data_IF_807314543181
#
_entry.id   IF_807314543181
#
_cell.length_a   1.000
_cell.length_b   1.000
_cell.length_c   1.000
_cell.angle_alpha   90.00
_cell.angle_beta   90.00
_cell.angle_gamma   90.00
#
_symmetry.space_group_name_H-M   'P 1'
#
loop_
_entity.id
_entity.type
_entity.pdbx_description
1 polymer ?
#
# COMPACT_ATOMS: atom_id res chain seq x y z
N UNK A 1 -32.06 -23.18 -5.04
CA UNK A 1 -31.51 -23.84 -5.70
C UNK A 1 -30.01 -24.36 -5.17
N UNK A 2 -30.05 -25.85 -4.98
CA UNK A 2 -28.62 -26.19 -4.10
C UNK A 2 -27.83 -26.01 -5.06
N UNK A 3 -26.60 -25.34 -4.14
CA UNK A 3 -24.99 -25.04 -4.52
C UNK A 3 -24.64 -26.44 -4.40
N UNK A 4 -24.47 -27.18 -6.03
CA UNK A 4 -23.82 -28.40 -5.59
C UNK A 4 -22.30 -28.29 -5.00
N UNK A 5 -21.93 -28.81 -3.95
CA UNK A 5 -20.33 -28.83 -3.60
C UNK A 5 -19.44 -29.54 -4.72
N UNK A 6 -18.21 -28.18 -5.26
CA UNK A 6 -17.67 -29.55 -6.51
C UNK A 6 -16.56 -30.06 -5.55
N UNK A 7 -16.49 -31.08 -5.76
CA UNK A 7 -14.92 -32.02 -5.69
C UNK A 7 -13.85 -31.71 -6.12
N UNK A 8 -12.90 -32.06 -5.26
CA UNK A 8 -11.76 -31.46 -5.65
C UNK A 8 -11.39 -32.31 -7.27
N UNK A 9 -11.90 -33.57 -7.64
CA UNK A 9 -11.84 -34.43 -8.64
C UNK A 9 -12.48 -33.44 -9.92
N UNK A 10 -13.76 -32.70 -9.23
CA UNK A 10 -14.48 -32.39 -10.65
C UNK A 10 -14.09 -30.99 -10.62
N UNK A 11 -13.09 -30.45 -10.10
CA UNK A 11 -11.96 -29.07 -10.37
C UNK A 11 -10.68 -29.78 -11.54
N UNK A 12 -10.15 -31.04 -11.12
CA UNK A 12 -9.31 -31.29 -11.51
C UNK A 12 -9.15 -31.28 -13.23
N UNK A 13 -10.81 -32.24 -13.44
CA UNK A 13 -11.23 -32.26 -14.51
C UNK A 13 -11.71 -31.15 -15.79
N UNK A 14 -12.11 -29.94 -14.93
CA UNK A 14 -12.14 -29.11 -15.51
C UNK A 14 -10.95 -28.13 -16.33
N UNK A 15 -9.76 -28.15 -14.93
CA UNK A 15 -8.90 -27.81 -15.61
C UNK A 15 -7.88 -28.33 -16.94
N UNK A 16 -8.39 -29.93 -16.74
CA UNK A 16 -7.32 -29.98 -18.02
C UNK A 16 -8.57 -30.00 -19.30
N UNK A 17 -9.52 -29.60 -19.30
CA UNK A 17 -10.71 -29.21 -19.93
C UNK A 17 -10.09 -28.40 -20.81
N UNK A 18 -9.61 -27.00 -20.14
CA UNK A 18 -9.66 -25.61 -19.96
C UNK A 18 -8.31 -25.90 -20.99
N UNK A 19 -6.84 -26.35 -20.53
CA UNK A 19 -5.93 -27.25 -20.60
C UNK A 19 -5.84 -27.42 -22.47
N UNK A 20 -6.67 -28.50 -22.67
CA UNK A 20 -7.05 -29.25 -24.00
C UNK A 20 -7.69 -27.87 -24.99
N UNK A 21 -8.48 -27.17 -24.38
CA UNK A 21 -8.60 -25.89 -25.16
C UNK A 21 -8.16 -24.77 -25.71
N UNK A 22 -6.77 -24.60 -25.05
CA UNK A 22 -6.25 -23.84 -24.86
C UNK A 22 -4.93 -24.40 -25.95
N UNK A 23 -4.55 -25.53 -25.66
CA UNK A 23 -3.86 -26.57 -27.13
C UNK A 23 -4.41 -26.42 -27.75
N UNK A 24 -5.76 -26.69 -27.97
CA UNK A 24 -6.74 -26.44 -29.57
C UNK A 24 -6.87 -25.19 -30.10
N UNK A 25 -6.37 -24.61 -29.98
CA UNK A 25 -6.44 -23.01 -29.77
C UNK A 25 -7.83 -22.48 -30.03
N UNK A 26 -8.93 -23.24 -29.19
CA UNK A 26 -10.18 -22.94 -28.98
C UNK A 26 -10.17 -21.39 -28.08
N UNK A 27 -9.38 -21.30 -27.30
CA UNK A 27 -9.67 -20.48 -26.15
C UNK A 27 -8.02 -19.52 -25.76
N UNK A 28 -7.92 -18.46 -25.83
CA UNK A 28 -7.10 -17.66 -25.60
C UNK A 28 -6.36 -17.64 -24.51
N UNK A 29 -5.21 -17.16 -24.16
CA UNK A 29 -4.38 -17.31 -22.83
C UNK A 29 -5.34 -16.48 -21.68
N UNK A 30 -5.74 -15.22 -21.84
CA UNK A 30 -5.97 -14.62 -21.16
C UNK A 30 -7.82 -15.03 -20.59
N UNK A 31 -8.83 -16.00 -21.62
CA UNK A 31 -9.92 -16.84 -20.98
C UNK A 31 -9.54 -17.86 -20.19
N UNK A 32 -8.24 -18.66 -20.57
CA UNK A 32 -7.93 -19.32 -19.86
C UNK A 32 -7.44 -19.18 -18.07
N UNK A 33 -6.78 -18.05 -18.55
CA UNK A 33 -6.59 -17.63 -16.71
C UNK A 33 -7.94 -17.00 -15.99
N UNK A 34 -8.92 -16.49 -16.98
CA UNK A 34 -9.57 -15.80 -16.23
C UNK A 34 -11.04 -17.47 -15.58
N UNK A 35 -10.68 -18.03 -16.56
CA UNK A 35 -11.37 -19.80 -16.13
C UNK A 35 -11.00 -20.04 -14.95
N UNK A 36 -9.21 -20.10 -14.93
CA UNK A 36 -8.90 -20.76 -13.87
C UNK A 36 -9.27 -20.06 -12.69
N UNK A 37 -9.24 -18.60 -12.15
CA UNK A 37 -9.22 -17.61 -11.42
C UNK A 37 -10.55 -17.99 -11.07
N UNK A 38 -11.91 -18.17 -11.79
CA UNK A 38 -12.78 -18.62 -11.17
C UNK A 38 -13.24 -19.85 -10.58
N UNK A 39 -12.27 -20.80 -11.88
CA UNK A 39 -12.57 -22.24 -10.88
C UNK A 39 -11.86 -22.17 -8.83
N UNK A 40 -10.62 -21.50 -9.24
CA UNK A 40 -10.09 -21.20 -7.85
C UNK A 40 -11.12 -20.85 -6.83
N UNK A 41 -11.91 -20.05 -7.14
CA UNK A 41 -12.46 -18.91 -6.30
C UNK A 41 -13.44 -20.03 -5.71
N UNK A 42 -14.40 -20.67 -6.85
CA UNK A 42 -14.90 -21.55 -6.42
C UNK A 42 -14.47 -22.48 -5.38
N UNK A 43 -13.13 -22.97 -5.77
CA UNK A 43 -12.64 -24.09 -4.57
C UNK A 43 -12.47 -23.16 -3.39
N UNK A 44 -12.21 -21.62 -3.01
CA UNK A 44 -11.70 -21.25 -1.78
C UNK A 44 -13.41 -21.42 -0.81
N UNK A 45 -14.25 -21.23 -1.83
CA UNK A 45 -15.87 -20.99 -1.03
C UNK A 45 -15.84 -22.38 0.00
N UNK A 46 -15.26 -23.84 -0.40
CA UNK A 46 -15.31 -24.67 0.11
C UNK A 46 -14.16 -24.48 1.37
N UNK A 47 -13.56 -23.69 1.86
CA UNK A 47 -12.71 -24.00 2.66
C UNK A 47 -13.06 -24.89 3.69
N UNK A 48 -12.31 -26.06 3.90
CA UNK A 48 -11.75 -26.65 4.90
C UNK A 48 -12.61 -26.02 6.81
N UNK A 49 -13.38 -27.23 7.06
CA UNK A 49 -13.61 -27.12 8.47
C UNK A 49 -12.13 -27.47 8.96
N UNK A 50 -11.29 -27.08 9.19
CA UNK A 50 -10.20 -26.70 10.58
C UNK A 50 -11.30 -27.01 11.80
N UNK A 51 -12.15 -28.01 12.18
CA UNK A 51 -12.22 -28.84 13.45
C UNK A 51 -11.07 -28.93 13.66
N UNK A 52 -10.02 -28.34 14.74
CA UNK A 52 -9.55 -28.34 15.57
C UNK A 52 -10.69 -28.71 16.65
N UNK A 53 -11.13 -29.89 16.49
CA UNK A 53 -11.87 -30.25 17.99
C UNK A 53 -11.19 -30.56 19.31
N UNK A 54 -10.80 -29.51 19.35
CA UNK A 54 -10.68 -29.44 20.94
C UNK A 54 -11.89 -30.10 21.57
N UNK A 55 -11.76 -31.43 21.52
CA UNK A 55 -12.46 -32.22 22.44
C UNK A 55 -12.09 -31.88 24.05
N UNK A 56 -12.84 -31.00 24.85
CA UNK A 56 -12.56 -30.76 26.24
C UNK A 56 -13.19 -32.24 26.91
N UNK A 57 -12.02 -32.89 27.07
CA UNK A 57 -12.46 -33.79 28.16
C UNK A 57 -11.31 -33.70 29.68
N UNK A 58 -12.12 -34.31 30.44
CA UNK A 58 -11.42 -33.57 32.12
C UNK A 58 -10.26 -34.20 32.25
N UNK A 59 -9.50 -33.13 33.27
CA UNK A 59 -8.56 -33.66 34.20
C UNK A 59 -8.18 -35.31 34.90
N UNK A 60 -7.07 -35.77 34.94
CA UNK A 60 -6.29 -36.21 35.75
C UNK A 60 -5.14 -36.84 35.98
N UNK A 61 -4.22 -35.89 36.59
CA UNK A 61 -2.93 -35.81 37.07
C UNK A 61 -2.16 -37.21 36.73
N UNK A 62 -0.61 -36.58 36.39
CA UNK A 62 0.76 -37.06 37.28
C UNK A 62 1.74 -36.12 36.75
N UNK A 63 2.40 -35.27 37.50
CA UNK A 63 3.48 -35.37 37.94
C UNK A 63 4.80 -34.52 37.29
N UNK A 64 5.26 -33.75 38.38
CA UNK A 64 6.64 -33.42 37.66
C UNK A 64 7.81 -33.78 38.43
N UNK A 65 8.71 -33.78 37.66
CA UNK A 65 10.70 -33.70 37.86
C UNK A 65 11.14 -32.95 37.11
N UNK A 66 11.57 -31.44 37.56
CA UNK A 66 13.28 -31.10 37.97
C UNK A 66 14.17 -31.29 36.70
N UNK A 67 14.84 -30.44 36.40
CA UNK A 67 16.14 -29.71 37.17
C UNK A 67 16.09 -28.46 36.53
N UNK A 68 16.45 -27.12 37.66
CA UNK A 68 17.14 -26.09 37.81
C UNK A 68 18.70 -25.92 37.14
N UNK A 69 18.93 -24.45 36.95
CA UNK A 69 20.04 -23.97 36.45
C UNK A 69 21.41 -24.13 37.25
N UNK A 70 22.47 -24.25 36.86
CA UNK A 70 23.49 -23.12 37.67
C UNK A 70 24.24 -22.52 36.91
N UNK A 71 25.24 -21.26 37.06
CA UNK A 71 25.83 -20.59 36.51
C UNK A 71 27.26 -20.11 37.51
N UNK A 72 28.28 -20.27 36.84
CA UNK A 72 29.87 -20.24 37.17
C UNK A 72 30.78 -20.04 36.60
N UNK A 73 31.43 -19.24 36.46
CA UNK A 73 32.09 -17.76 37.08
C UNK A 73 33.13 -17.55 36.18
N UNK A 74 33.42 -16.02 35.84
CA UNK A 74 34.40 -15.51 35.72
C UNK A 74 35.80 -16.12 36.10
N UNK A 75 36.58 -15.47 35.00
CA UNK A 75 38.04 -14.85 35.99
C UNK A 75 39.24 -15.05 34.92
N UNK A 76 39.55 -13.96 34.28
CA UNK A 76 41.35 -13.29 34.30
C UNK A 76 42.03 -14.24 33.33
N UNK A 77 43.18 -13.37 32.48
CA UNK A 77 44.39 -12.24 32.36
C UNK A 77 44.57 -11.82 30.71
N UNK A 78 44.58 -10.79 30.59
CA UNK A 78 45.38 -9.65 30.64
C UNK A 78 46.72 -9.88 29.89
N UNK A 79 46.70 -8.71 28.81
CA UNK A 79 47.83 -8.26 28.57
C UNK A 79 48.97 -9.14 27.70
N UNK A 80 49.27 -8.82 26.00
CA UNK A 80 50.30 -8.19 25.72
C UNK A 80 50.47 -6.58 25.04
N UNK A 81 51.28 -5.67 25.09
CA UNK A 81 51.51 -4.45 24.73
C UNK A 81 52.53 -4.11 23.92
N UNK A 82 52.57 -3.68 22.84
CA UNK A 82 53.70 -3.40 22.64
C UNK A 82 52.97 -2.28 20.86
N UNK A 83 53.26 -1.12 21.12
CA UNK A 83 52.75 0.17 20.22
C UNK A 83 53.98 -0.17 18.85
N UNK A 84 53.84 0.81 17.46
CA UNK A 84 53.60 1.22 16.47
C UNK A 84 55.29 1.41 15.98
N UNK A 85 54.82 1.76 14.12
CA UNK A 85 54.84 2.77 13.68
C UNK A 85 53.79 2.64 11.99
N UNK A 86 53.21 3.65 12.10
CA UNK A 86 53.02 4.53 11.06
C UNK A 86 53.11 3.94 9.72
N UNK A 87 52.12 4.26 8.53
CA UNK A 87 52.23 4.24 7.44
C UNK A 87 51.06 4.71 6.61
N UNK A 88 50.63 5.05 5.60
CA UNK A 88 49.23 5.55 4.90
C UNK A 88 48.86 4.74 4.40
N UNK A 89 47.68 4.80 3.71
CA UNK A 89 46.77 4.36 2.67
C UNK A 89 45.43 4.91 3.08
N UNK A 90 44.77 5.36 2.23
CA UNK A 90 43.51 5.57 2.74
C UNK A 90 42.50 4.64 1.82
N UNK A 91 41.85 3.97 3.06
CA UNK A 91 40.95 2.65 2.85
C UNK A 91 39.46 3.42 2.95
N UNK A 92 39.07 4.11 1.67
CA UNK A 92 37.36 4.70 1.78
C UNK A 92 36.71 4.32 3.12
N UNK A 93 36.41 4.69 4.40
CA UNK A 93 35.68 4.88 5.42
C UNK A 93 34.34 4.94 4.58
N UNK A 94 33.54 4.06 3.87
CA UNK A 94 31.92 4.59 3.62
C UNK A 94 31.67 3.95 5.17
N UNK A 95 31.67 4.79 5.73
CA UNK A 95 30.98 5.09 6.53
C UNK A 95 29.59 5.07 6.29
N UNK A 96 28.74 4.42 6.73
CA UNK A 96 26.93 3.55 6.77
C UNK A 96 26.95 4.81 7.39
N UNK A 97 26.78 6.31 7.21
CA UNK A 97 26.08 6.93 8.19
C UNK A 97 24.36 6.63 8.32
N UNK A 98 24.12 5.81 9.60
CA UNK A 98 22.94 6.80 10.27
C UNK A 98 22.41 7.74 10.19
N UNK A 99 22.00 8.12 9.19
CA UNK A 99 21.08 9.33 8.79
C UNK A 99 19.58 9.22 8.59
N UNK A 100 19.24 9.31 9.68
CA UNK A 100 17.36 9.56 9.47
C UNK A 100 17.34 9.91 8.06
N UNK A 101 15.68 9.18 7.61
CA UNK A 101 14.97 10.01 6.57
C UNK A 101 15.50 10.66 6.02
N UNK A 102 16.31 10.52 4.84
CA UNK A 102 16.89 11.84 4.43
C UNK A 102 16.32 11.97 2.83
N UNK A 103 16.35 13.39 2.02
CA UNK A 103 15.33 13.57 1.12
C UNK A 103 15.00 12.64 0.27
N UNK A 104 13.40 12.62 -0.11
CA UNK A 104 13.16 12.13 -1.44
C UNK A 104 14.19 12.19 -2.92
N UNK A 105 14.85 12.90 -3.06
CA UNK A 105 15.90 12.69 -3.91
C UNK A 105 17.13 11.65 -4.14
N UNK A 106 17.32 11.41 -2.68
CA UNK A 106 17.96 10.19 -2.57
C UNK A 106 17.54 8.70 -2.53
N UNK A 107 16.22 8.68 -2.12
CA UNK A 107 15.42 7.22 -2.29
C UNK A 107 15.10 7.28 -3.95
N UNK A 108 15.08 8.17 -4.47
CA UNK A 108 14.57 7.73 -5.78
C UNK A 108 16.29 7.63 -6.74
N UNK A 109 17.00 8.07 -6.35
CA UNK A 109 18.25 7.55 -6.77
C UNK A 109 18.66 6.24 -6.72
N UNK A 110 18.65 5.93 -4.88
CA UNK A 110 18.68 4.72 -4.97
C UNK A 110 17.71 3.03 -5.79
N UNK A 111 16.27 3.68 -5.46
CA UNK A 111 15.59 2.87 -5.91
C UNK A 111 15.67 2.84 -7.65
N UNK A 112 16.12 3.91 -8.43
CA UNK A 112 16.45 3.93 -9.93
C UNK A 112 17.67 3.05 -10.01
N UNK A 113 18.47 3.15 -8.89
CA UNK A 113 20.14 2.01 -9.64
C UNK A 113 19.84 0.58 -9.14
N UNK A 114 19.15 0.28 -8.25
CA UNK A 114 18.40 -1.02 -7.52
C UNK A 114 17.96 -1.43 -8.50
N UNK A 115 16.49 -0.60 -8.99
CA UNK A 115 15.62 -1.22 -10.38
C UNK A 115 17.08 -1.52 -11.41
N UNK A 116 17.65 -1.05 -11.64
CA UNK A 116 18.91 -1.42 -12.47
C UNK A 116 19.85 -2.16 -12.51
N UNK A 117 20.21 -2.53 -11.26
CA UNK A 117 21.62 -3.67 -10.74
C UNK A 117 20.67 -5.03 -11.15
N UNK A 118 19.22 -5.18 -10.68
CA UNK A 118 18.43 -6.53 -10.52
C UNK A 118 18.15 -6.82 -11.92
N UNK A 119 17.93 -5.71 -12.73
CA UNK A 119 17.41 -5.26 -14.11
C UNK A 119 18.00 -5.70 -15.07
N UNK A 120 19.14 -6.51 -15.38
CA UNK A 120 19.50 -7.13 -17.02
C UNK A 120 18.19 -8.00 -17.79
N UNK A 121 17.96 -7.35 -18.65
CA UNK A 121 17.44 -7.70 -19.91
C UNK A 121 15.37 -7.70 -20.31
N UNK A 122 14.60 -7.20 -19.14
CA UNK A 122 13.64 -6.82 -19.87
C UNK A 122 12.83 -5.53 -19.68
N UNK A 123 13.86 -4.72 -19.24
CA UNK A 123 13.82 -2.93 -19.54
C UNK A 123 13.85 -1.99 -21.15
N UNK A 124 14.20 -3.47 -22.12
CA UNK A 124 14.18 -2.79 -23.38
C UNK A 124 13.31 -2.66 -24.46
N UNK A 125 12.48 -1.69 -23.42
CA UNK A 125 11.30 -1.68 -24.49
C UNK A 125 10.67 0.37 -23.96
N UNK A 126 11.14 0.78 -23.20
CA UNK A 126 10.96 1.99 -22.71
C UNK A 126 11.94 3.02 -23.85
N UNK A 127 11.60 3.96 -24.58
CA UNK A 127 12.02 4.48 -25.61
C UNK A 127 13.01 5.41 -24.18
N UNK A 128 14.30 5.74 -24.96
CA UNK A 128 15.27 6.19 -23.86
C UNK A 128 15.33 7.63 -24.40
N UNK A 129 14.26 8.29 -24.70
CA UNK A 129 14.34 10.09 -25.01
C UNK A 129 14.67 10.54 -23.64
N UNK A 130 15.86 11.34 -23.90
CA UNK A 130 16.78 11.71 -22.80
C UNK A 130 16.16 13.51 -22.55
N UNK A 131 15.20 12.54 -21.93
CA UNK A 131 14.25 13.78 -20.92
C UNK A 131 13.25 13.38 -20.14
N UNK A 132 14.26 13.23 -18.52
CA UNK A 132 13.16 13.43 -17.28
C UNK A 132 13.50 12.15 -16.54
N UNK A 133 13.86 11.83 -15.45
CA UNK A 133 13.77 10.68 -14.83
C UNK A 133 11.76 9.75 -14.81
N UNK A 134 11.78 8.86 -15.11
CA UNK A 134 10.57 8.21 -14.54
C UNK A 134 10.02 9.03 -13.21
N UNK A 135 8.55 8.98 -12.79
CA UNK A 135 7.47 9.16 -11.74
C UNK A 135 8.13 8.02 -10.54
N UNK A 136 8.76 8.46 -9.52
CA UNK A 136 8.52 7.85 -8.13
C UNK A 136 7.18 6.85 -7.87
N UNK A 137 6.42 6.91 -8.50
CA UNK A 137 5.19 5.81 -7.90
C UNK A 137 5.01 4.75 -9.44
N UNK A 138 6.07 5.67 -10.79
CA UNK A 138 6.03 4.78 -11.84
C UNK A 138 7.51 3.61 -11.50
N UNK A 139 8.53 3.89 -10.81
CA UNK A 139 9.18 2.87 -10.29
C UNK A 139 9.14 2.14 -9.19
N UNK A 140 8.05 2.48 -8.20
CA UNK A 140 7.59 2.12 -6.73
C UNK A 140 6.66 0.74 -7.62
N UNK A 141 5.78 0.76 -8.49
CA UNK A 141 5.25 -0.17 -9.56
C UNK A 141 6.11 -1.01 -10.12
N UNK A 142 6.96 -0.70 -10.54
CA UNK A 142 7.92 -1.69 -11.47
C UNK A 142 8.71 -2.51 -10.24
N UNK A 143 9.30 -2.01 -9.33
CA UNK A 143 9.71 -2.74 -8.15
C UNK A 143 8.49 -3.77 -7.85
N UNK A 144 7.77 -3.18 -6.91
CA UNK A 144 6.94 -4.41 -7.00
C UNK A 144 6.51 -5.28 -7.70
N UNK A 145 6.00 -5.38 -9.27
CA UNK A 145 5.92 -6.04 -9.68
C UNK A 145 6.76 -6.85 -10.13
N UNK A 146 8.19 -6.62 -10.18
CA UNK A 146 9.68 -7.18 -10.02
C UNK A 146 9.57 -8.24 -8.94
N UNK A 147 9.10 -8.01 -7.56
CA UNK A 147 9.32 -8.57 -6.40
C UNK A 147 8.07 -9.81 -6.13
N UNK A 148 7.26 -9.84 -7.43
CA UNK A 148 6.04 -10.86 -7.40
C UNK A 148 7.23 -11.80 -7.62
N UNK A 149 7.74 -11.61 -8.53
CA UNK A 149 8.66 -12.77 -9.36
C UNK A 149 10.22 -13.20 -8.86
N UNK A 150 10.45 -11.91 -8.29
CA UNK A 150 11.41 -12.52 -7.25
C UNK A 150 11.34 -11.87 -5.56
N UNK A 151 10.47 -13.10 -4.90
CA UNK A 151 9.86 -13.24 -3.52
C UNK A 151 10.73 -13.27 -2.33
N UNK A 152 12.23 -13.03 -2.71
CA UNK A 152 12.97 -13.74 -1.88
C UNK A 152 14.30 -12.48 -1.49
N UNK A 153 14.02 -11.92 -2.62
CA UNK A 153 14.48 -11.05 -2.21
C UNK A 153 14.40 -9.78 -1.39
N UNK A 154 15.45 -10.01 0.25
CA UNK A 154 14.94 -9.08 1.10
C UNK A 154 14.61 -7.75 1.31
N UNK A 155 16.25 -6.92 0.35
CA UNK A 155 16.40 -5.56 0.19
C UNK A 155 15.35 -5.16 -0.38
N UNK A 156 14.79 -5.32 -1.71
CA UNK A 156 14.16 -5.39 -2.36
C UNK A 156 12.67 -4.87 -1.93
N UNK A 157 12.23 -5.75 -0.79
CA UNK A 157 11.14 -5.85 0.02
C UNK A 157 11.17 -4.65 0.87
N UNK A 158 12.35 -4.26 1.62
CA UNK A 158 12.67 -3.36 2.42
C UNK A 158 12.70 -2.38 1.90
N UNK A 159 13.14 -2.30 0.68
CA UNK A 159 13.12 -0.68 -0.30
C UNK A 159 11.89 -0.53 -0.70
N UNK A 160 10.99 -1.23 -1.23
CA UNK A 160 9.55 -1.00 -1.47
C UNK A 160 8.46 -0.71 -0.51
N UNK A 161 8.74 -1.43 1.13
CA UNK A 161 8.23 -0.67 1.85
C UNK A 161 8.94 0.92 2.47
N UNK A 162 9.82 1.09 2.33
CA UNK A 162 10.04 2.27 2.84
C UNK A 162 9.97 3.25 1.67
N UNK A 163 9.81 2.81 0.25
CA UNK A 163 9.25 3.70 -0.58
C UNK A 163 8.29 4.14 -0.68
N UNK A 164 7.04 2.93 -0.10
CA UNK A 164 5.60 3.29 0.25
C UNK A 164 5.26 3.86 1.52
N UNK A 165 6.23 4.13 2.22
CA UNK A 165 6.32 4.93 3.48
C UNK A 165 6.40 6.25 3.04
N UNK A 166 7.37 6.55 2.46
CA UNK A 166 7.81 7.88 2.07
C UNK A 166 6.29 8.82 1.21
N UNK A 167 5.70 7.67 0.42
CA UNK A 167 4.54 7.63 -0.21
C UNK A 167 3.18 7.84 0.27
N UNK A 168 3.31 8.00 1.32
CA UNK A 168 2.48 7.73 2.47
C UNK A 168 1.38 7.03 2.71
N UNK A 169 1.82 5.94 1.69
CA UNK A 169 0.82 4.59 1.68
C UNK A 169 1.08 3.66 2.47
N UNK A 170 0.98 3.79 3.63
CA UNK A 170 1.64 3.40 5.07
C UNK A 170 0.88 2.00 5.06
N UNK A 171 -0.02 1.67 4.11
CA UNK A 171 -1.17 0.32 4.51
C UNK A 171 0.15 -1.30 3.68
N UNK A 172 0.75 0.30 2.69
CA UNK A 172 1.11 -0.69 1.55
C UNK A 172 2.88 -1.21 2.23
N UNK A 173 3.52 -0.07 2.56
CA UNK A 173 4.63 -0.04 3.05
C UNK A 173 4.95 -1.39 4.63
N UNK A 174 3.60 -1.47 5.30
CA UNK A 174 3.70 -2.15 6.28
C UNK A 174 3.61 -3.56 5.58
N UNK A 175 3.03 -3.91 4.66
CA UNK A 175 2.55 -5.11 3.68
C UNK A 175 4.09 -6.07 3.34
N UNK A 176 5.10 -4.86 2.74
CA UNK A 176 5.99 -4.83 2.08
C UNK A 176 7.07 -5.14 3.64
N UNK A 177 7.02 -4.69 4.41
CA UNK A 177 7.90 -4.70 5.31
C UNK A 177 7.92 -6.06 6.28
N UNK A 178 6.28 -6.53 6.41
CA UNK A 178 5.84 -7.71 6.51
C UNK A 178 6.71 -9.14 5.65
N UNK A 179 6.50 -8.92 4.58
CA UNK A 179 7.50 -9.65 3.83
C UNK A 179 8.91 -9.97 3.79
N UNK A 180 9.52 -8.59 3.95
CA UNK A 180 10.91 -8.93 4.30
C UNK A 180 11.24 -8.99 6.18
N UNK A 181 10.64 -9.32 6.93
CA UNK A 181 10.30 -9.88 8.41
C UNK A 181 10.23 -11.20 8.12
N UNK A 182 9.55 -11.69 7.10
CA UNK A 182 9.49 -13.52 6.87
C UNK A 182 10.66 -14.17 6.54
N UNK A 183 11.23 -13.25 5.51
CA UNK A 183 12.73 -13.51 5.11
C UNK A 183 14.15 -13.51 5.94
N UNK A 184 13.88 -12.57 6.67
CA UNK A 184 14.76 -11.91 7.80
C UNK A 184 13.91 -11.69 9.17
N UNK A 185 13.61 -12.45 9.89
CA UNK A 185 13.02 -12.35 11.55
C UNK A 185 13.46 -11.85 12.56
N UNK A 186 14.69 -12.33 12.58
CA UNK A 186 16.09 -11.93 13.01
C UNK A 186 16.42 -9.99 13.14
N UNK A 187 16.15 -9.41 12.09
CA UNK A 187 16.46 -8.11 11.84
C UNK A 187 15.67 -7.17 12.91
N UNK A 188 16.15 -5.94 13.77
CA UNK A 188 15.81 -5.20 14.61
C UNK A 188 14.88 -4.22 13.61
N UNK A 189 15.85 -3.86 12.82
CA UNK A 189 15.69 -2.50 11.98
C UNK A 189 14.02 -2.95 11.26
N UNK A 190 13.67 -3.97 10.82
CA UNK A 190 12.99 -4.61 9.33
C UNK A 190 11.36 -4.32 10.59
N UNK A 191 11.64 -5.18 11.97
CA UNK A 191 10.73 -5.18 12.84
C UNK A 191 10.04 -3.68 13.48
N UNK A 192 11.06 -2.47 13.58
CA UNK A 192 10.72 -1.18 14.00
C UNK A 192 10.19 -0.66 12.80
N UNK A 193 10.64 -1.05 11.76
CA UNK A 193 10.13 0.05 10.49
C UNK A 193 8.53 -0.54 9.90
N UNK A 194 8.28 -1.84 10.14
CA UNK A 194 7.10 -2.47 10.21
C UNK A 194 5.95 -2.23 11.14
N UNK A 195 6.63 -2.08 12.74
CA UNK A 195 5.82 -1.21 13.55
C UNK A 195 5.28 0.33 13.53
N UNK A 196 6.53 1.05 12.95
CA UNK A 196 6.08 2.26 12.56
C UNK A 196 5.35 2.54 11.48
N UNK A 197 5.04 1.79 10.39
CA UNK A 197 4.18 1.52 9.08
C UNK A 197 2.98 1.84 9.70
N UNK A 198 2.83 0.08 10.22
CA UNK A 198 1.26 0.16 10.70
C UNK A 198 1.02 1.31 12.15
N UNK A 199 1.73 1.83 12.55
CA UNK A 199 1.30 2.96 13.73
C UNK A 199 0.65 3.99 12.78
N UNK A 200 1.57 4.41 11.60
CA UNK A 200 0.96 5.56 10.85
C UNK A 200 -0.14 5.11 10.60
N UNK A 201 -0.55 3.74 9.58
CA UNK A 201 -1.55 3.69 8.94
C UNK A 201 -2.65 3.36 9.62
N UNK A 202 -2.45 3.22 11.15
CA UNK A 202 -3.46 3.59 12.03
C UNK A 202 -3.82 4.86 12.65
N UNK A 203 -3.01 5.35 12.20
CA UNK A 203 -3.05 7.33 12.85
C UNK A 203 -3.97 7.78 11.51
N UNK A 204 -3.37 7.26 10.22
CA UNK A 204 -4.17 7.76 9.03
C UNK A 204 -5.45 7.07 9.00
N UNK A 205 -6.10 6.01 9.51
CA UNK A 205 -7.01 5.02 9.38
C UNK A 205 -8.33 5.85 10.39
N UNK A 206 -7.50 6.17 11.62
CA UNK A 206 -7.94 7.09 12.73
C UNK A 206 -8.41 8.54 12.66
N UNK A 207 -7.48 8.84 11.86
CA UNK A 207 -7.47 10.14 11.09
C UNK A 207 -9.23 10.51 10.26
N UNK A 208 -8.89 9.58 9.37
CA UNK A 208 -10.40 9.71 8.85
C UNK A 208 -11.41 9.27 9.68
N UNK A 209 -11.31 8.56 10.55
CA UNK A 209 -12.73 7.96 11.19
C UNK A 209 -12.55 8.87 12.33
N UNK A 210 -12.05 9.48 13.06
CA UNK A 210 -11.89 11.03 13.89
C UNK A 210 -12.34 11.74 13.48
N UNK A 211 -12.05 12.45 11.99
CA UNK A 211 -12.40 12.89 10.96
C UNK A 211 -14.19 13.05 10.81
N UNK A 212 -14.34 11.81 10.19
CA UNK A 212 -15.78 11.50 10.23
C UNK A 212 -16.69 11.40 12.04
N UNK A 213 -16.41 11.08 13.24
CA UNK A 213 -16.53 11.63 14.10
C UNK A 213 -16.90 12.66 14.99
N UNK A 214 -16.02 13.52 14.44
CA UNK A 214 -16.49 15.01 14.98
C UNK A 214 -17.77 15.57 13.88
N UNK A 215 -18.88 14.58 13.33
CA UNK A 215 -19.99 15.35 12.68
C UNK A 215 -20.89 14.34 13.15
N UNK A 216 -20.93 13.40 14.21
CA UNK A 216 -22.25 12.47 14.89
C UNK A 216 -22.05 13.16 15.74
N UNK A 217 -22.73 13.84 17.11
CA UNK A 217 -22.95 13.82 18.20
C UNK A 217 -24.50 14.48 18.77
N UNK A 218 -25.50 13.43 17.96
CA UNK A 218 -27.00 13.50 18.16
C UNK A 218 -27.72 12.44 17.46
N UNK A 219 -27.88 11.12 17.88
CA UNK A 219 -28.01 10.76 18.88
C UNK A 219 -28.67 9.33 18.58
N UNK A 220 -28.61 8.08 20.03
CA UNK A 220 -28.75 7.32 20.16
C UNK A 220 -29.35 6.17 19.08
N UNK A 221 -29.04 5.07 18.52
CA UNK A 221 -29.52 3.52 19.20
C UNK A 221 -29.33 2.50 17.88
N UNK A 222 -28.63 1.77 18.34
CA UNK A 222 -28.67 0.02 17.43
C UNK A 222 -27.85 -0.77 16.89
N UNK A 223 -27.00 -1.55 17.68
CA UNK A 223 -26.58 -2.82 16.95
C UNK A 223 -25.75 -2.96 16.10
N UNK A 224 -24.51 -3.34 15.89
CA UNK A 224 -23.54 -3.86 14.57
C UNK A 224 -23.97 -4.89 14.05
N UNK A 225 -23.51 -5.02 13.01
CA UNK A 225 -22.25 -5.80 12.95
C UNK A 225 -22.00 -5.27 11.13
N UNK A 226 -20.90 -4.35 11.61
CA UNK A 226 -19.94 -4.36 10.24
C UNK A 226 -18.54 -5.11 9.95
N UNK A 227 -19.41 -6.18 9.11
CA UNK A 227 -18.33 -7.34 8.33
C UNK A 227 -19.22 -7.14 6.67
N UNK A 228 -20.11 -7.29 6.94
CA UNK A 228 -21.26 -7.85 6.08
C UNK A 228 -21.41 -6.49 4.37
N UNK A 229 -20.69 -5.30 5.01
CA UNK A 229 -21.10 -4.85 3.44
C UNK A 229 -19.67 -4.63 2.22
N UNK A 230 -18.31 -5.38 2.87
CA UNK A 230 -17.62 -5.11 1.95
C UNK A 230 -17.34 -6.07 0.52
N UNK A 231 -18.54 -6.72 0.85
CA UNK A 231 -18.53 -7.64 -0.60
C UNK A 231 -19.26 -7.56 -1.50
N UNK A 232 -20.12 -6.51 -1.23
CA UNK A 232 -21.12 -5.45 -2.22
C UNK A 232 -20.36 -3.77 -3.02
N UNK A 233 -19.49 -3.65 -2.39
CA UNK A 233 -18.78 -2.64 -3.75
C UNK A 233 -18.45 -2.78 -5.00
N UNK A 234 -18.22 -4.10 -5.41
CA UNK A 234 -18.51 -4.23 -6.57
C UNK A 234 -18.91 -4.90 -6.89
N UNK A 235 -20.55 -5.05 -6.78
CA UNK A 235 -21.63 -4.82 -7.30
C UNK A 235 -22.14 -4.05 -7.51
N UNK A 236 -21.97 -2.67 -7.73
CA UNK A 236 -22.31 -1.18 -8.01
C UNK A 236 -22.16 -1.18 -9.46
N UNK A 237 -22.98 -1.13 -10.02
CA UNK A 237 -23.24 -0.56 -11.59
C UNK A 237 -22.54 1.03 -11.62
N UNK A 238 -22.18 1.24 -12.64
CA UNK A 238 -21.12 1.93 -13.02
C UNK A 238 -21.38 3.39 -12.52
N UNK A 239 -22.75 3.22 -12.95
CA UNK A 239 -23.42 4.77 -12.56
C UNK A 239 -23.71 4.95 -11.47
N UNK A 240 -24.22 3.97 -10.20
CA UNK A 240 -24.50 4.41 -8.79
C UNK A 240 -23.15 4.37 -7.95
N UNK A 241 -22.36 3.77 -8.83
CA UNK A 241 -20.39 4.38 -8.05
C UNK A 241 -20.12 5.92 -8.33
N UNK A 242 -20.27 6.23 -9.41
CA UNK A 242 -20.17 7.45 -9.83
C UNK A 242 -21.51 8.69 -9.26
N UNK A 243 -22.39 7.96 -9.20
CA UNK A 243 -23.72 8.81 -8.19
C UNK A 243 -22.79 9.06 -6.59
N UNK A 244 -22.60 8.07 -6.33
CA UNK A 244 -22.13 8.25 -4.84
C UNK A 244 -20.67 9.44 -4.81
N UNK A 245 -19.49 8.91 -6.16
CA UNK A 245 -18.75 10.03 -6.08
C UNK A 245 -18.94 11.41 -5.88
N UNK A 246 -19.96 11.78 -6.88
CA UNK A 246 -20.57 12.98 -7.07
C UNK A 246 -20.97 13.50 -5.82
N UNK A 247 -21.79 12.87 -4.97
CA UNK A 247 -22.66 12.97 -3.58
C UNK A 247 -21.32 12.99 -2.46
N UNK A 248 -19.83 12.62 -2.70
CA UNK A 248 -18.80 12.77 -2.07
C UNK A 248 -17.76 13.88 -2.34
N UNK A 249 -17.86 14.63 -3.60
CA UNK A 249 -17.82 15.87 -4.18
C UNK A 249 -18.12 16.88 -4.09
N UNK A 250 -19.86 16.77 -3.62
CA UNK A 250 -20.81 17.44 -3.03
C UNK A 250 -20.75 17.75 -1.64
N UNK A 251 -20.56 17.00 -0.89
CA UNK A 251 -20.14 17.05 0.98
C UNK A 251 -19.04 18.46 0.66
N UNK A 252 -17.69 17.73 -0.21
CA UNK A 252 -16.55 18.53 -0.41
C UNK A 252 -16.78 20.01 -0.64
N UNK A 253 -17.57 20.57 -1.58
CA UNK A 253 -18.59 21.43 -1.66
C UNK A 253 -19.06 22.54 -0.90
N UNK A 254 -19.89 21.43 -0.21
CA UNK A 254 -20.84 22.36 1.06
C UNK A 254 -19.78 22.51 2.16
N UNK A 255 -18.46 21.92 2.37
CA UNK A 255 -17.74 21.91 3.07
C UNK A 255 -17.15 23.39 3.15
N UNK A 256 -16.35 23.63 1.78
CA UNK A 256 -15.84 24.22 1.63
C UNK A 256 -16.49 26.16 1.58
N UNK A 257 -17.83 26.05 1.58
CA UNK A 257 -18.88 26.73 2.25
C UNK A 257 -18.85 27.23 3.42
N UNK A 258 -18.51 26.40 4.39
CA UNK A 258 -18.90 26.89 5.82
C UNK A 258 -16.96 27.02 5.89
N UNK A 259 -16.26 26.58 5.23
CA UNK A 259 -14.70 26.77 5.79
C UNK A 259 -14.32 27.05 4.13
N UNK A 260 -14.51 28.40 3.85
CA UNK A 260 -13.94 29.24 2.53
C UNK A 260 -12.72 29.24 2.59
N UNK A 261 -11.59 29.70 3.59
CA UNK A 261 -10.63 30.06 3.73
C UNK A 261 -9.78 28.60 3.39
N UNK A 262 -9.99 28.09 2.43
CA UNK A 262 -9.04 26.50 2.17
C UNK A 262 -8.90 26.88 0.71
N UNK A 263 -7.45 27.12 -0.06
CA UNK A 263 -6.86 27.17 -1.23
C UNK A 263 -6.62 25.87 -1.93
N UNK A 264 -5.92 24.79 -1.16
CA UNK A 264 -5.86 23.33 -1.37
C UNK A 264 -7.25 22.34 -1.60
N UNK A 265 -8.17 22.96 -0.55
CA UNK A 265 -9.66 22.25 -0.74
C UNK A 265 -10.31 22.91 -2.24
N UNK A 266 -10.25 24.13 -1.97
CA UNK A 266 -10.78 24.79 -3.26
C UNK A 266 -10.45 24.18 -4.54
N UNK A 267 -9.06 23.47 -5.23
CA UNK A 267 -8.31 23.11 -6.06
C UNK A 267 -8.34 21.65 -6.32
N UNK A 268 -8.29 20.84 -5.33
CA UNK A 268 -9.19 19.63 -5.18
C UNK A 268 -10.39 19.46 -5.15
N UNK A 269 -11.94 20.44 -5.50
CA UNK A 269 -12.88 20.34 -5.67
C UNK A 269 -13.29 20.65 -7.18
N UNK A 270 -12.12 21.62 -7.81
CA UNK A 270 -12.13 21.87 -9.45
C UNK A 270 -11.42 20.86 -10.02
N UNK A 271 -10.41 20.12 -9.81
CA UNK A 271 -9.79 18.84 -10.36
C UNK A 271 -10.49 18.03 -10.17
N UNK A 272 -11.32 17.12 -9.28
CA UNK A 272 -12.64 16.05 -8.87
C UNK A 272 -13.54 16.68 -10.14
N UNK A 273 -14.10 18.02 -10.21
CA UNK A 273 -15.34 17.41 -11.02
C UNK A 273 -15.03 17.55 -12.52
N UNK A 274 -13.52 18.48 -12.78
CA UNK A 274 -13.37 17.90 -13.82
C UNK A 274 -12.85 17.02 -14.54
N UNK A 275 -12.66 15.81 -13.41
CA UNK A 275 -12.57 14.24 -13.64
C UNK A 275 -13.75 13.54 -14.26
N UNK A 276 -14.83 14.25 -13.02
CA UNK A 276 -15.79 13.61 -13.72
C UNK A 276 -17.13 14.37 -14.65
N UNK A 277 -16.10 15.17 -15.50
CA UNK A 277 -16.74 15.72 -16.56
C UNK A 277 -17.45 16.57 -16.28
N UNK A 278 -17.91 17.13 -15.30
CA UNK A 278 -18.72 18.48 -14.55
C UNK A 278 -17.93 19.62 -14.89
N UNK A 279 -17.46 19.94 -16.42
CA UNK A 279 -16.46 21.14 -16.19
C UNK A 279 -17.49 22.46 -15.90
N UNK A 280 -18.64 22.75 -16.20
CA UNK A 280 -19.20 23.58 -16.09
C UNK A 280 -19.49 24.07 -14.65
N UNK A 281 -19.51 23.11 -13.90
CA UNK A 281 -19.43 22.76 -12.10
C UNK A 281 -18.24 23.37 -11.50
N UNK A 282 -17.63 23.10 -12.11
CA UNK A 282 -15.92 23.35 -12.02
C UNK A 282 -15.27 24.72 -12.02
N UNK A 283 -15.77 25.14 -13.27
CA UNK A 283 -15.87 26.79 -13.50
C UNK A 283 -16.41 27.47 -12.07
N UNK A 284 -17.68 27.12 -12.26
CA UNK A 284 -18.77 27.76 -11.07
C UNK A 284 -17.67 27.78 -9.00
N UNK A 285 -16.96 25.98 -9.34
CA UNK A 285 -16.13 26.63 -7.84
C UNK A 285 -14.93 27.34 -8.42
N UNK A 286 -14.51 27.70 -9.70
CA UNK A 286 -13.40 28.29 -9.71
C UNK A 286 -13.64 29.78 -9.36
N UNK A 287 -14.73 30.41 -10.05
CA UNK A 287 -14.95 31.62 -9.62
C UNK A 287 -15.61 31.94 -7.96
N UNK A 288 -16.12 30.86 -7.03
CA UNK A 288 -16.34 31.20 -5.92
C UNK A 288 -15.20 31.06 -5.19
N UNK A 289 -14.18 30.20 -5.45
CA UNK A 289 -12.92 30.83 -4.79
C UNK A 289 -12.12 31.70 -5.08
N UNK A 290 -12.25 32.41 -6.25
CA UNK A 290 -11.94 33.82 -6.16
C UNK A 290 -12.89 34.95 -5.60
N UNK A 291 -14.06 34.82 -5.62
CA UNK A 291 -14.54 35.49 -4.68
C UNK A 291 -14.09 35.70 -2.86
N UNK A 292 -13.89 34.03 -2.73
CA UNK A 292 -13.39 34.44 -1.66
C UNK A 292 -11.88 34.45 -1.26
N UNK A 293 -11.67 34.38 -2.20
CA UNK A 293 -9.56 34.59 -2.19
C UNK A 293 -9.70 36.29 -2.66
N UNK A 294 -10.52 37.31 -2.94
CA UNK A 294 -9.98 38.15 -3.82
C UNK A 294 -9.16 39.64 -3.11
N UNK A 295 -8.89 39.25 -1.86
CA UNK A 295 -8.33 40.14 -0.72
C UNK A 295 -6.83 39.49 -0.60
N UNK A 296 -6.75 38.54 -1.55
CA UNK A 296 -5.67 37.53 -0.66
C UNK A 296 -5.15 36.88 -2.82
N UNK A 297 -3.93 37.88 -2.84
CA UNK A 297 -3.17 38.08 -4.29
C UNK A 297 -2.76 36.85 -4.45
N UNK A 298 -2.73 36.23 -3.52
CA UNK A 298 -1.07 34.73 -3.44
C UNK A 298 -2.17 33.58 -3.56
N UNK A 299 -2.75 33.31 -2.52
CA UNK A 299 -3.99 32.33 -3.09
C UNK A 299 -4.72 32.22 -4.31
N UNK A 300 -5.11 33.72 -4.49
CA UNK A 300 -6.10 33.68 -5.96
C UNK A 300 -4.94 33.23 -7.09
N UNK A 301 -3.80 33.75 -7.54
CA UNK A 301 -2.90 33.46 -8.03
C UNK A 301 -2.61 31.96 -8.26
N UNK A 302 -2.62 31.37 -6.84
CA UNK A 302 -2.30 29.45 -7.17
C UNK A 302 -3.60 29.20 -7.62
N UNK A 303 -5.07 29.30 -7.00
CA UNK A 303 -5.86 28.96 -7.71
C UNK A 303 -6.11 29.09 -9.54
N UNK A 304 -5.59 30.48 -9.91
CA UNK A 304 -5.91 30.48 -11.18
C UNK A 304 -4.75 29.94 -11.58
N UNK A 305 -3.53 29.28 -11.21
CA UNK A 305 -2.72 28.60 -12.01
C UNK A 305 -3.72 27.35 -11.83
N UNK A 306 -3.62 26.66 -10.96
CA UNK A 306 -4.38 25.34 -10.74
C UNK A 306 -5.50 25.37 -12.06
N UNK A 307 -6.47 25.93 -11.84
CA UNK A 307 -7.62 26.24 -12.77
C UNK A 307 -7.34 26.19 -14.59
N UNK A 308 -6.10 27.14 -14.65
CA UNK A 308 -5.48 26.98 -15.77
C UNK A 308 -4.65 25.56 -16.46
N UNK A 309 -4.07 24.76 -15.80
CA UNK A 309 -3.55 23.52 -15.77
C UNK A 309 -4.96 22.71 -15.74
N UNK A 310 -5.82 22.53 -15.28
CA UNK A 310 -7.56 21.64 -15.66
C UNK A 310 -8.00 22.48 -16.66
N UNK A 311 -7.42 23.64 -18.14
CA UNK A 311 -8.21 23.40 -18.61
C UNK A 311 -9.68 24.43 -18.34
N UNK A 312 -9.61 25.14 -17.70
CA UNK A 312 -10.58 26.24 -16.41
C UNK A 312 -10.79 27.33 -17.17
N UNK A 313 -11.86 28.33 -17.48
CA UNK A 313 -11.39 29.76 -17.93
C UNK A 313 -12.80 30.76 -16.75
N UNK A 314 -12.03 31.25 -15.75
CA UNK A 314 -13.20 32.77 -15.27
C UNK A 314 -13.37 32.92 -16.82
N UNK A 315 -14.56 33.08 -17.09
CA UNK A 315 -15.60 34.13 -17.36
C UNK A 315 -16.24 34.98 -17.10
#
# INVERSE_FOLDING_TARGET
>A
MQRKRLDVETCKARLEDIEARLKAGKLNKAEADAARLALLSQLRSSRWGLGLGLRRAPRTLIAPAAVFLLVAGIGIAVSYVADPPEAAGPADTTSYSESGFGADGEMLASLTDYTRSIGSEDAASAPADGKSLPDVNTLIERLAARLETTPEDIEGWEMLGRSYFHTARYEQAATAFARAMELDPSSTELKRSYEEAKAKASNSANSETASSLQTGAVGKGGDGPGVEKIAEAEAMPPHDREAQIRSMVDGLAHRLESSPRDVEGWTRLMRSRVVLGEREVATTAFRKALDVFKDDSAASSQITAAAIELGLKAE
#
